data_IF_652482813839
#
_entry.id   IF_652482813839
#
_cell.length_a   1.000
_cell.length_b   1.000
_cell.length_c   1.000
_cell.angle_alpha   90.00
_cell.angle_beta   90.00
_cell.angle_gamma   90.00
#
_symmetry.space_group_name_H-M   'P 1'
#
loop_
_entity.id
_entity.type
_entity.pdbx_description
1 polymer ?
#
# COMPACT_ATOMS: atom_id res chain seq x y z
N UNK A 1 25.43 7.76 11.92
CA UNK A 1 25.37 7.74 10.88
C UNK A 1 23.77 6.81 10.79
N UNK A 2 22.62 7.54 10.88
CA UNK A 2 21.48 7.16 10.54
C UNK A 2 20.97 7.80 8.99
N UNK A 3 21.47 6.62 7.95
CA UNK A 3 20.93 6.76 6.65
C UNK A 3 19.38 6.87 6.59
N UNK A 4 18.94 8.18 6.67
CA UNK A 4 17.24 7.75 6.11
C UNK A 4 17.49 8.20 4.90
N UNK A 5 16.89 6.50 4.26
CA UNK A 5 15.97 6.39 2.90
C UNK A 5 14.70 6.69 2.80
N UNK A 6 14.65 7.84 2.48
CA UNK A 6 13.00 7.97 2.17
C UNK A 6 12.55 7.22 1.33
N UNK A 7 11.67 6.04 0.73
CA UNK A 7 10.81 5.05 -0.17
C UNK A 7 10.41 6.42 -1.01
N UNK A 8 10.48 6.33 -2.07
CA UNK A 8 9.61 7.31 -3.12
C UNK A 8 8.53 7.09 -3.43
N UNK A 9 7.69 7.35 -2.52
CA UNK A 9 5.83 6.32 -2.44
C UNK A 9 5.82 7.16 -4.09
N UNK A 10 5.65 6.29 -5.31
CA UNK A 10 4.84 6.43 -6.54
C UNK A 10 3.41 6.38 -6.25
N UNK A 11 2.78 7.04 -5.65
CA UNK A 11 1.28 7.10 -5.74
C UNK A 11 0.68 7.45 -7.29
N UNK A 12 0.51 6.24 -7.52
CA UNK A 12 -0.03 6.44 -9.12
C UNK A 12 -1.40 5.94 -8.90
N UNK A 13 -2.41 7.28 -9.36
CA UNK A 13 -3.74 6.45 -8.97
C UNK A 13 -4.87 8.00 -9.01
N UNK A 14 -4.89 8.59 -9.89
CA UNK A 14 -5.23 10.27 -10.26
C UNK A 14 -6.71 10.20 -10.80
N UNK A 15 -7.65 10.39 -10.11
CA UNK A 15 -9.26 10.39 -10.38
C UNK A 15 -9.92 10.14 -11.55
N UNK A 16 -11.56 9.77 -10.93
CA UNK A 16 -12.66 10.57 -11.66
C UNK A 16 -14.07 9.80 -11.07
N UNK A 17 -14.97 10.77 -10.86
CA UNK A 17 -15.94 10.36 -10.45
C UNK A 17 -16.61 9.83 -9.36
N UNK A 18 -16.94 10.03 -8.42
CA UNK A 18 -18.34 9.24 -7.32
C UNK A 18 -18.13 10.25 -6.26
N UNK A 19 -19.52 10.42 -5.68
CA UNK A 19 -19.99 10.95 -4.49
C UNK A 19 -19.74 9.96 -2.97
N UNK A 20 -18.69 10.33 -2.15
CA UNK A 20 -18.88 9.98 -0.90
C UNK A 20 -17.90 9.15 -0.34
N UNK A 21 -16.83 9.17 0.33
CA UNK A 21 -17.32 9.40 1.71
C UNK A 21 -15.79 9.93 2.09
N UNK A 22 -15.56 10.88 3.44
CA UNK A 22 -14.37 11.11 3.83
C UNK A 22 -13.81 9.96 4.82
N UNK A 23 -13.72 8.55 4.43
CA UNK A 23 -13.69 7.43 5.14
C UNK A 23 -12.19 6.80 4.49
N UNK A 24 -11.03 7.40 5.45
CA UNK A 24 -9.90 7.24 5.20
C UNK A 24 -9.72 6.02 3.63
N UNK A 25 -8.71 6.68 3.13
CA UNK A 25 -8.92 5.68 1.91
C UNK A 25 -7.76 4.56 2.25
N UNK A 26 -7.98 3.43 2.04
CA UNK A 26 -6.60 2.65 2.37
C UNK A 26 -5.52 2.77 0.91
N UNK A 27 -4.20 3.04 1.10
CA UNK A 27 -3.39 2.82 0.04
C UNK A 27 -2.67 1.20 0.24
N UNK A 28 -2.38 0.75 -0.88
CA UNK A 28 -1.57 -0.53 -0.66
C UNK A 28 -0.24 0.14 -1.17
N UNK A 29 0.74 -0.49 -0.91
CA UNK A 29 1.83 -0.70 -1.60
C UNK A 29 3.25 -2.12 -0.99
N UNK A 30 3.95 -2.11 -2.12
CA UNK A 30 5.09 -3.08 -2.22
C UNK A 30 6.43 -2.85 -1.14
N UNK A 31 6.87 -3.54 0.19
CA UNK A 31 7.70 -3.04 0.87
C UNK A 31 8.65 -4.23 0.60
N UNK A 32 9.83 -3.79 -0.01
CA UNK A 32 11.01 -4.33 -0.09
C UNK A 32 12.00 -4.58 0.92
N UNK A 33 12.49 -5.67 1.73
CA UNK A 33 13.45 -5.74 2.81
C UNK A 33 14.91 -6.29 2.40
N UNK A 34 15.14 -6.29 1.02
CA UNK A 34 16.35 -6.76 0.84
C UNK A 34 16.63 -8.19 0.33
N UNK A 35 15.31 -9.31 0.60
CA UNK A 35 15.23 -10.28 0.72
C UNK A 35 13.68 -10.86 0.14
N UNK A 36 12.42 -10.38 0.76
CA UNK A 36 10.99 -10.35 0.51
C UNK A 36 10.46 -9.31 0.34
N UNK A 37 9.44 -9.22 -0.20
CA UNK A 37 8.42 -8.01 -1.12
C UNK A 37 7.53 -7.74 -0.26
N UNK A 38 6.78 -7.57 0.26
CA UNK A 38 5.12 -8.21 0.99
C UNK A 38 4.54 -6.52 1.24
N UNK A 39 3.20 -7.13 0.46
CA UNK A 39 2.51 -5.86 0.03
C UNK A 39 2.03 -5.31 1.66
N UNK A 40 2.05 -4.33 1.66
CA UNK A 40 1.83 -3.44 3.44
C UNK A 40 0.40 -1.87 3.01
N UNK A 41 -0.04 -1.87 4.00
CA UNK A 41 -1.41 -1.01 3.91
C UNK A 41 -1.31 0.12 4.33
N UNK A 42 -1.95 1.12 4.73
CA UNK A 42 -1.61 2.45 5.35
C UNK A 42 -2.82 3.26 4.87
N UNK A 43 -3.03 4.77 5.96
CA UNK A 43 -3.71 5.38 5.52
C UNK A 43 -2.93 6.57 4.52
N UNK A 44 -3.39 7.44 3.66
CA UNK A 44 -2.80 8.43 2.78
C UNK A 44 -2.14 9.28 3.50
N UNK A 45 -2.32 9.81 4.43
CA UNK A 45 -1.69 10.88 5.79
C UNK A 45 -0.26 9.67 6.42
N UNK A 46 -0.40 8.39 5.74
CA UNK A 46 1.38 7.85 6.19
C UNK A 46 0.61 6.97 7.34
N UNK A 47 0.14 7.06 8.71
CA UNK A 47 -0.36 6.46 9.40
C UNK A 47 -1.56 5.56 9.30
N UNK A 48 -0.98 4.65 10.22
CA UNK A 48 -1.23 2.90 10.24
C UNK A 48 -0.65 2.29 9.21
N UNK A 49 0.41 2.59 9.01
CA UNK A 49 1.11 1.34 8.28
C UNK A 49 0.83 -0.35 8.83
N UNK A 50 0.21 -0.88 7.99
CA UNK A 50 0.59 -2.50 8.33
C UNK A 50 0.69 -3.81 7.65
N UNK A 51 1.05 -4.52 7.92
CA UNK A 51 1.95 -5.78 6.86
C UNK A 51 0.40 -6.43 6.54
N UNK A 52 0.34 -6.80 5.26
CA UNK A 52 -1.30 -7.61 4.32
C UNK A 52 -0.55 -9.38 4.37
N UNK A 53 0.44 -9.58 4.22
CA UNK A 53 0.96 -10.56 3.61
C UNK A 53 2.29 -10.79 4.67
N UNK A 54 3.15 -11.92 4.37
CA UNK A 54 3.52 -12.80 4.69
C UNK A 54 4.99 -13.98 3.70
N UNK A 55 4.49 -13.27 2.62
CA UNK A 55 4.69 -14.79 1.45
C UNK A 55 6.20 -15.25 1.26
N UNK A 56 7.21 -16.09 0.29
CA UNK A 56 8.57 -15.69 0.60
C UNK A 56 8.50 -15.73 -1.32
N UNK A 57 9.75 -14.75 -1.63
CA UNK A 57 9.61 -14.20 -2.57
C UNK A 57 8.96 -12.35 -2.62
N UNK A 58 8.88 -11.90 -3.76
CA UNK A 58 8.54 -10.39 -4.34
C UNK A 58 7.24 -10.42 -4.72
N UNK A 59 6.47 -10.07 -3.95
CA UNK A 59 5.09 -9.49 -3.77
C UNK A 59 4.72 -7.85 -5.05
N UNK A 60 4.66 -7.82 -6.00
CA UNK A 60 4.85 -6.51 -6.68
C UNK A 60 3.48 -5.74 -6.91
N UNK A 61 2.62 -6.68 -7.26
CA UNK A 61 1.29 -5.99 -7.83
C UNK A 61 0.16 -5.70 -6.59
N UNK A 62 -0.57 -5.30 -6.29
CA UNK A 62 -1.57 -5.42 -5.37
C UNK A 62 -2.56 -4.42 -5.60
N UNK A 63 -4.07 -4.57 -5.34
CA UNK A 63 -5.01 -3.58 -5.35
C UNK A 63 -6.24 -3.70 -4.52
N UNK A 64 -7.13 -2.67 -4.42
CA UNK A 64 -8.60 -2.61 -3.36
C UNK A 64 -9.25 -3.04 -3.90
N UNK A 65 -10.19 -3.91 -3.39
CA UNK A 65 -11.62 -3.69 -3.74
C UNK A 65 -12.19 -2.48 -3.72
N UNK A 66 -13.40 -2.51 -4.20
CA UNK A 66 -14.17 -0.78 -4.10
C UNK A 66 -14.44 -0.19 -2.85
N UNK A 67 -14.95 -0.86 -1.89
CA UNK A 67 -15.14 -0.97 -0.17
C UNK A 67 -13.97 -0.82 0.18
N UNK A 68 -12.76 -0.74 0.13
CA UNK A 68 -11.95 -0.87 0.68
C UNK A 68 -11.18 -2.09 1.82
N UNK A 69 -11.65 -2.69 1.67
CA UNK A 69 -11.98 -3.87 3.05
C UNK A 69 -10.97 -5.26 2.55
N UNK A 70 -10.63 -5.18 0.58
CA UNK A 70 -10.25 -6.24 0.46
C UNK A 70 -8.94 -5.89 -0.60
N UNK A 71 -7.44 -6.75 0.05
CA UNK A 71 -6.72 -6.34 -0.94
C UNK A 71 -6.29 -7.75 -1.96
N UNK A 72 -6.33 -7.50 -2.99
CA UNK A 72 -5.93 -8.73 -4.30
C UNK A 72 -4.87 -8.37 -4.79
N UNK A 73 -3.65 -9.23 -4.25
CA UNK A 73 -2.62 -9.73 -4.99
C UNK A 73 -1.60 -10.48 -5.54
N UNK A 74 -0.60 -10.45 -6.57
CA UNK A 74 0.07 -11.51 -6.89
C UNK A 74 1.67 -11.28 -7.27
#
# INVERSE_FOLDING_TARGET
MKRAVLPAVIAAGLFLTGCGSDDASTITFSRYDGTTGNIQAMNPDGTNERQVTSAAGVLAHSTLTPDGGTVVYS
#
